data_IF_142968481961
#
_entry.id   IF_142968481961
#
_cell.length_a   1.000
_cell.length_b   1.000
_cell.length_c   1.000
_cell.angle_alpha   90.00
_cell.angle_beta   90.00
_cell.angle_gamma   90.00
#
_symmetry.space_group_name_H-M   'P 1'
#
loop_
_entity.id
_entity.type
_entity.pdbx_description
1 polymer ?
#
# COMPACT_ATOMS: atom_id res chain seq x y z
N UNK A 1 25.92 8.43 -9.03
CA UNK A 1 24.47 8.41 -9.70
C UNK A 1 23.84 7.67 -9.29
N UNK A 2 21.89 8.08 -9.77
CA UNK A 2 20.85 7.11 -9.49
C UNK A 2 20.28 6.96 -10.62
N UNK A 3 19.68 5.94 -10.76
CA UNK A 3 19.02 5.45 -11.40
C UNK A 3 17.41 5.08 -10.80
N UNK A 4 16.72 5.24 -11.90
CA UNK A 4 15.07 4.78 -10.83
C UNK A 4 14.23 4.93 -11.97
N UNK A 5 13.58 3.55 -12.38
CA UNK A 5 12.24 3.34 -12.99
C UNK A 5 10.88 3.05 -12.35
N UNK A 6 9.94 3.50 -12.47
CA UNK A 6 8.59 3.56 -11.71
C UNK A 6 7.80 2.64 -12.72
N UNK A 7 7.22 1.58 -12.70
CA UNK A 7 5.43 1.28 -13.29
C UNK A 7 4.80 1.29 -12.57
N UNK A 8 3.94 2.04 -13.32
CA UNK A 8 2.23 1.91 -12.62
C UNK A 8 1.15 1.52 -13.58
N UNK A 9 0.59 0.16 -12.63
CA UNK A 9 -0.80 -0.18 -13.68
C UNK A 9 -1.83 0.06 -13.10
N UNK A 10 -3.45 0.41 -13.47
CA UNK A 10 -4.18 0.24 -13.00
C UNK A 10 -5.61 -0.13 -13.77
N UNK A 11 -6.37 -1.15 -13.07
CA UNK A 11 -7.29 -1.67 -13.70
C UNK A 11 -8.84 -1.51 -13.12
N UNK A 12 -9.72 -1.69 -13.70
CA UNK A 12 -11.41 -1.29 -13.07
C UNK A 12 -12.29 -1.83 -14.17
N UNK A 13 -13.16 -2.62 -13.31
CA UNK A 13 -14.35 -3.77 -13.95
C UNK A 13 -15.73 -2.71 -12.87
N UNK A 14 -16.40 -2.12 -13.86
CA UNK A 14 -18.29 -2.12 -13.57
C UNK A 14 -19.09 -2.81 -14.01
N UNK A 15 -19.54 -3.28 -12.98
CA UNK A 15 -20.11 -4.79 -14.12
C UNK A 15 -21.39 -4.47 -13.07
N UNK A 16 -23.25 -4.30 -14.44
CA UNK A 16 -24.63 -4.33 -13.59
C UNK A 16 -24.65 -5.73 -13.13
N UNK A 17 -24.43 -6.08 -12.11
CA UNK A 17 -24.71 -7.52 -11.89
C UNK A 17 -26.47 -7.79 -11.64
N UNK A 18 -27.56 -7.35 -11.42
CA UNK A 18 -28.57 -7.20 -11.74
C UNK A 18 -29.07 -6.02 -11.20
N UNK A 19 -30.36 -5.91 -11.63
CA UNK A 19 -31.43 -4.09 -11.25
C UNK A 19 -30.78 -4.21 -9.75
N UNK A 20 -30.61 -2.66 -9.68
CA UNK A 20 -30.27 -2.23 -8.53
C UNK A 20 -28.83 -2.53 -7.64
N UNK A 21 -28.27 -3.85 -8.35
CA UNK A 21 -26.72 -4.42 -7.80
C UNK A 21 -25.50 -4.15 -8.76
N UNK A 22 -24.61 -3.53 -8.53
CA UNK A 22 -23.38 -3.25 -9.07
C UNK A 22 -21.99 -3.71 -8.16
N UNK A 23 -21.31 -4.80 -9.33
CA UNK A 23 -20.05 -4.60 -8.62
C UNK A 23 -18.92 -3.24 -9.84
N UNK A 24 -18.02 -3.32 -8.35
CA UNK A 24 -17.02 -2.68 -8.75
C UNK A 24 -15.73 -3.11 -8.39
N UNK A 25 -14.99 -3.41 -9.58
CA UNK A 25 -13.46 -4.39 -9.28
C UNK A 25 -12.75 -2.86 -9.34
N UNK A 26 -11.19 -3.59 -8.94
CA UNK A 26 -10.23 -2.20 -9.19
C UNK A 26 -9.20 -3.26 -8.78
N UNK A 27 -8.12 -3.05 -9.40
CA UNK A 27 -6.59 -3.98 -9.32
C UNK A 27 -5.45 -2.60 -10.00
N UNK A 28 -4.21 -2.80 -8.68
CA UNK A 28 -3.52 -1.72 -9.23
C UNK A 28 -2.10 -2.53 -8.60
N UNK A 29 -1.06 -2.06 -9.46
CA UNK A 29 0.41 -2.58 -9.66
C UNK A 29 1.40 -1.70 -9.67
N UNK A 30 1.81 -1.09 -8.99
CA UNK A 30 3.79 -0.35 -8.73
C UNK A 30 4.62 -0.87 -8.59
N UNK A 31 5.54 -0.82 -9.32
CA UNK A 31 6.72 -1.64 -9.06
C UNK A 31 7.61 -0.51 -9.61
N UNK A 32 9.14 -0.64 -8.07
CA UNK A 32 9.72 0.42 -8.72
C UNK A 32 10.90 0.03 -8.59
N UNK A 33 12.10 0.10 -9.40
CA UNK A 33 13.59 -0.06 -9.35
C UNK A 33 14.70 1.51 -9.15
N UNK A 34 15.05 1.46 -8.24
CA UNK A 34 16.20 1.92 -7.74
C UNK A 34 17.65 2.00 -7.80
N UNK A 35 18.63 2.27 -8.05
CA UNK A 35 19.87 1.96 -7.97
C UNK A 35 20.48 3.13 -7.81
N UNK A 36 21.13 2.97 -6.66
CA UNK A 36 21.86 3.96 -6.05
C UNK A 36 23.34 4.01 -6.29
N UNK A 37 24.64 4.55 -7.25
CA UNK A 37 26.06 4.42 -7.05
C UNK A 37 26.79 5.29 -6.72
N UNK A 38 27.37 5.42 -5.61
CA UNK A 38 28.64 6.29 -4.94
C UNK A 38 30.00 6.13 -5.48
N UNK A 39 30.26 7.18 -5.18
CA UNK A 39 32.41 6.48 -5.48
C UNK A 39 32.87 7.78 -4.82
N UNK A 40 33.90 7.47 -3.93
CA UNK A 40 34.59 8.28 -3.41
C UNK A 40 36.09 8.54 -3.51
N UNK A 41 36.78 8.96 -4.30
CA UNK A 41 38.43 9.39 -4.65
C UNK A 41 39.24 8.85 -3.27
N UNK A 42 39.79 8.78 -3.39
CA UNK A 42 41.34 8.67 -1.92
C UNK A 42 41.87 9.78 -1.60
N UNK A 43 41.73 10.84 -2.44
CA UNK A 43 41.98 12.28 -1.86
C UNK A 43 40.47 12.82 -0.97
N UNK A 44 39.41 12.11 -1.00
CA UNK A 44 38.38 12.87 -0.27
C UNK A 44 38.44 12.37 1.35
N UNK A 45 39.17 11.04 1.59
CA UNK A 45 39.74 10.72 2.79
C UNK A 45 40.58 10.84 3.21
N UNK A 46 40.60 10.95 4.72
CA UNK A 46 42.10 11.14 5.79
C UNK A 46 42.76 9.91 5.50
N UNK A 47 42.09 8.57 5.38
CA UNK A 47 42.64 7.49 5.37
C UNK A 47 43.61 6.84 3.86
N UNK A 48 43.45 7.77 3.08
CA UNK A 48 43.51 7.84 1.83
C UNK A 48 43.46 6.74 0.81
N UNK A 49 41.80 6.35 0.87
CA UNK A 49 41.54 5.13 0.66
C UNK A 49 40.36 5.47 -0.11
N UNK A 50 40.21 5.02 -1.26
CA UNK A 50 38.97 5.17 -2.40
C UNK A 50 37.65 4.25 -1.72
N UNK A 51 36.22 4.59 -2.05
CA UNK A 51 35.71 3.87 -1.84
C UNK A 51 34.41 4.09 -3.01
N UNK A 52 34.07 2.34 -2.94
CA UNK A 52 32.42 2.93 -3.74
C UNK A 52 31.01 1.83 -3.04
N UNK A 53 29.88 2.29 -3.25
CA UNK A 53 28.78 1.77 -3.00
C UNK A 53 27.69 1.75 -3.80
N UNK A 54 27.15 0.20 -4.39
CA UNK A 54 25.98 0.26 -4.80
C UNK A 54 24.47 -0.34 -4.55
N UNK A 55 24.10 0.82 -3.97
CA UNK A 55 22.43 0.04 -3.57
C UNK A 55 21.29 0.01 -4.69
N UNK A 56 21.01 -1.08 -4.49
CA UNK A 56 19.55 -1.62 -5.39
C UNK A 56 18.40 -2.08 -4.22
N UNK A 57 17.38 -1.28 -5.01
CA UNK A 57 16.23 -1.44 -4.34
C UNK A 57 14.97 -1.60 -5.22
N UNK A 58 13.93 -2.92 -4.74
CA UNK A 58 13.67 -2.83 -5.79
C UNK A 58 12.11 -2.60 -4.43
N UNK A 59 11.16 -2.31 -4.88
CA UNK A 59 9.58 -2.32 -4.42
C UNK A 59 8.29 -2.71 -5.47
N UNK A 60 7.76 -3.50 -4.80
CA UNK A 60 6.39 -4.23 -5.42
C UNK A 60 5.43 -4.30 -4.53
N UNK A 61 4.26 -3.47 -5.43
CA UNK A 61 2.95 -3.25 -5.08
C UNK A 61 1.72 -3.71 -5.54
N UNK A 62 0.81 -4.36 -4.86
CA UNK A 62 -0.47 -4.61 -5.54
C UNK A 62 -1.68 -4.01 -4.66
N UNK A 63 -2.56 -3.52 -5.05
CA UNK A 63 -3.67 -3.64 -4.34
C UNK A 63 -4.46 -4.17 -5.47
N UNK A 64 -6.35 -4.67 -4.58
CA UNK A 64 -7.56 -5.18 -5.03
C UNK A 64 -8.01 -4.75 -4.60
N UNK A 65 -9.10 -3.59 -4.58
CA UNK A 65 -10.74 -3.69 -3.98
C UNK A 65 -12.15 -4.36 -4.85
N UNK A 66 -12.27 -4.82 -4.15
CA UNK A 66 -14.39 -5.49 -4.55
C UNK A 66 -14.92 -4.82 -3.56
N UNK A 67 -16.01 -4.39 -4.03
CA UNK A 67 -17.28 -3.80 -3.80
C UNK A 67 -18.51 -4.56 -4.99
N UNK A 68 -19.86 -4.71 -3.67
CA UNK A 68 -21.02 -5.08 -4.29
C UNK A 68 -21.84 -4.01 -3.21
N UNK A 69 -22.58 -2.89 -4.76
CA UNK A 69 -23.20 -1.72 -3.74
C UNK A 69 -24.82 -2.10 -4.63
N UNK A 70 -25.90 -1.77 -3.54
CA UNK A 70 -27.35 -1.89 -3.86
C UNK A 70 -28.13 -0.86 -3.60
N UNK A 71 -28.70 -0.05 -4.76
CA UNK A 71 -29.37 0.71 -4.46
C UNK A 71 -30.75 0.80 -4.68
N UNK A 72 -31.44 0.67 -3.81
CA UNK A 72 -33.32 0.52 -4.05
C UNK A 72 -33.80 2.16 -3.59
N UNK A 73 -34.86 2.37 -4.83
CA UNK A 73 -35.41 3.42 -4.28
C UNK A 73 -37.15 3.28 -4.95
N UNK A 74 -37.86 3.35 -3.55
CA UNK A 74 -39.19 3.15 -4.10
C UNK A 74 -39.85 4.15 -3.35
N UNK A 75 -40.86 4.94 -4.02
CA UNK A 75 -42.06 5.78 -3.15
C UNK A 75 -41.08 7.04 -2.09
N UNK A 76 -41.62 7.10 -1.11
CA UNK A 76 -40.68 7.63 0.04
C UNK A 76 -39.22 7.15 0.69
N UNK A 77 -38.96 5.92 0.39
CA UNK A 77 -38.26 4.95 0.70
C UNK A 77 -36.24 4.75 0.03
N UNK A 78 -35.49 5.43 0.55
CA UNK A 78 -34.02 5.33 -0.37
C UNK A 78 -33.59 4.07 0.15
N UNK A 79 -32.69 3.48 0.20
CA UNK A 79 -31.79 2.24 0.30
C UNK A 79 -30.47 2.17 -0.27
N UNK A 80 -29.29 2.31 0.37
CA UNK A 80 -28.32 2.02 -0.06
C UNK A 80 -27.09 1.08 0.73
N UNK A 81 -27.00 -0.13 0.39
CA UNK A 81 -26.23 -1.26 1.16
C UNK A 81 -24.91 -1.56 0.19
N UNK A 82 -23.53 -1.16 0.78
CA UNK A 82 -22.62 -1.43 0.29
C UNK A 82 -21.36 -2.86 1.24
N UNK A 83 -20.97 -3.91 0.14
CA UNK A 83 -19.91 -4.57 1.10
C UNK A 83 -19.10 -5.03 0.04
N UNK A 84 -17.75 -4.60 0.49
CA UNK A 84 -16.50 -4.88 0.30
C UNK A 84 -15.29 -4.94 0.84
N UNK A 85 -14.48 -5.56 0.10
CA UNK A 85 -12.96 -6.15 0.59
C UNK A 85 -11.57 -4.94 -0.01
N UNK A 86 -10.74 -4.49 0.65
CA UNK A 86 -9.41 -4.78 -0.02
C UNK A 86 -8.55 -5.32 0.37
N UNK A 87 -7.55 -5.55 -0.88
CA UNK A 87 -6.13 -7.00 0.05
C UNK A 87 -4.85 -6.08 -0.99
N UNK A 88 -4.22 -5.36 0.10
CA UNK A 88 -2.63 -5.10 -0.26
C UNK A 88 -1.59 -5.80 0.13
N UNK A 89 -0.63 -5.88 -0.94
CA UNK A 89 0.28 -6.77 -0.64
C UNK A 89 1.82 -5.60 -1.22
N UNK A 90 2.77 -5.22 -0.47
CA UNK A 90 3.49 -4.45 -0.84
C UNK A 90 5.11 -5.75 -0.39
N UNK A 91 6.07 -5.67 -1.37
CA UNK A 91 7.18 -6.06 -1.57
C UNK A 91 8.31 -5.45 -1.61
N UNK A 92 9.43 -5.04 -0.08
CA UNK A 92 10.65 -4.45 -0.62
C UNK A 92 11.39 -5.49 -0.07
N UNK A 93 12.86 -5.13 -1.28
CA UNK A 93 14.27 -5.84 -1.39
C UNK A 93 15.04 -4.66 -1.59
N UNK A 94 16.24 -4.29 -0.60
CA UNK A 94 17.44 -3.82 -0.90
C UNK A 94 18.55 -4.51 -0.63
N UNK A 95 19.64 -4.32 -1.09
CA UNK A 95 20.77 -4.90 -1.25
C UNK A 95 21.98 -3.73 -1.28
N UNK A 96 23.09 -3.90 -0.71
CA UNK A 96 24.04 -2.51 -0.63
C UNK A 96 25.48 -3.94 -0.85
N UNK A 97 26.34 -3.15 -1.76
CA UNK A 97 27.77 -3.68 -1.99
C UNK A 97 28.85 -2.60 -1.73
N UNK A 98 29.66 -2.49 -0.67
CA UNK A 98 30.16 -1.75 0.09
C UNK A 98 31.74 -2.19 -0.67
N UNK A 99 32.55 -1.36 -1.28
CA UNK A 99 34.12 -2.08 -1.97
C UNK A 99 34.79 -0.53 -1.61
N UNK A 100 35.91 -0.99 -1.69
CA UNK A 100 37.02 -0.28 -1.14
C UNK A 100 38.52 -0.57 -1.57
N UNK A 101 39.44 0.26 -1.63
CA UNK A 101 40.96 0.55 -1.85
C UNK A 101 40.98 0.07 -3.80
N UNK A 102 40.88 0.99 -4.44
CA UNK A 102 40.58 0.80 -5.64
C UNK A 102 42.25 0.64 -6.06
N UNK A 103 42.42 0.50 -6.76
CA UNK A 103 43.58 0.50 -7.46
C UNK A 103 44.02 1.62 -8.65
N UNK A 104 42.81 2.61 -8.90
CA UNK A 104 42.94 3.61 -9.72
C UNK A 104 42.03 4.50 -8.79
N UNK A 105 41.38 5.94 -9.68
CA UNK A 105 40.33 6.64 -8.91
C UNK A 105 39.65 6.59 -10.57
N UNK A 106 40.08 6.12 -11.61
CA UNK A 106 39.00 6.23 -12.77
C UNK A 106 38.13 5.55 -13.22
N UNK A 107 38.23 4.34 -12.28
CA UNK A 107 37.13 2.92 -12.46
C UNK A 107 36.58 3.22 -11.34
N UNK A 108 35.52 3.40 -11.42
CA UNK A 108 34.59 3.78 -10.10
C UNK A 108 33.16 2.40 -10.19
N UNK A 109 33.84 1.13 -10.74
CA UNK A 109 32.80 0.40 -10.45
C UNK A 109 33.08 -0.55 -9.51
N UNK A 110 32.32 -1.37 -8.91
CA UNK A 110 32.65 -2.34 -7.31
C UNK A 110 33.18 -3.81 -7.98
N UNK A 111 33.38 -4.04 -9.01
CA UNK A 111 34.35 -5.46 -9.52
C UNK A 111 35.53 -4.75 -10.00
N UNK A 112 36.25 -3.47 -9.41
CA UNK A 112 37.11 -3.16 -9.35
C UNK A 112 37.87 -3.19 -8.04
N UNK A 113 37.18 -2.82 -6.90
CA UNK A 113 37.46 -2.94 -5.39
C UNK A 113 38.80 -3.99 -5.23
N UNK A 114 39.09 -4.05 -4.20
CA UNK A 114 40.33 -5.08 -4.05
C UNK A 114 39.79 -5.16 -2.68
N UNK A 115 39.36 -5.00 -1.86
CA UNK A 115 38.36 -5.44 -0.91
C UNK A 115 36.76 -4.82 -0.65
N UNK A 116 36.17 -6.09 -0.19
CA UNK A 116 34.70 -5.68 -0.44
C UNK A 116 34.67 -5.55 1.39
N UNK A 117 33.84 -4.67 2.02
CA UNK A 117 33.48 -4.80 3.15
C UNK A 117 32.36 -5.98 3.55
N UNK A 118 32.67 -6.64 3.89
CA UNK A 118 31.59 -7.76 4.33
C UNK A 118 30.71 -6.75 5.51
N UNK A 119 30.81 -6.17 6.49
CA UNK A 119 30.39 -5.72 7.54
C UNK A 119 28.93 -5.07 6.89
N UNK A 120 29.37 -3.87 6.23
CA UNK A 120 28.27 -3.50 5.39
C UNK A 120 28.10 -3.69 3.80
N UNK A 121 28.27 -5.03 3.44
CA UNK A 121 27.60 -5.30 2.38
C UNK A 121 25.90 -5.84 3.22
N UNK A 122 24.84 -6.10 2.81
CA UNK A 122 23.62 -6.71 3.16
C UNK A 122 22.78 -6.78 1.99
N UNK A 123 21.93 -7.49 2.51
CA UNK A 123 20.51 -7.68 2.17
C UNK A 123 19.16 -7.23 3.06
N UNK A 124 18.28 -6.57 2.54
CA UNK A 124 17.11 -6.50 3.28
C UNK A 124 15.99 -6.53 2.43
N UNK A 125 14.84 -7.60 3.32
CA UNK A 125 13.83 -8.05 2.58
C UNK A 125 12.83 -8.07 3.81
N UNK A 126 11.61 -6.75 3.25
CA UNK A 126 10.86 -6.85 3.43
C UNK A 126 9.31 -7.27 2.94
N UNK A 127 8.32 -7.71 3.65
CA UNK A 127 6.82 -8.16 3.12
C UNK A 127 5.19 -7.66 4.04
N UNK A 128 4.69 -6.92 3.53
CA UNK A 128 3.68 -6.16 4.21
C UNK A 128 2.38 -6.45 3.34
N UNK A 129 1.34 -7.60 4.27
CA UNK A 129 0.21 -7.26 3.62
C UNK A 129 -0.95 -6.63 4.52
N UNK A 130 -2.03 -6.36 3.99
CA UNK A 130 -3.20 -5.98 4.34
C UNK A 130 -4.29 -6.56 3.70
N UNK A 131 -5.24 -6.57 4.67
CA UNK A 131 -6.67 -7.02 4.03
C UNK A 131 -8.06 -6.23 4.99
N UNK A 132 -8.59 -5.91 4.09
CA UNK A 132 -9.62 -5.29 4.67
C UNK A 132 -11.24 -5.69 4.69
N UNK A 133 -12.13 -5.80 5.37
CA UNK A 133 -13.23 -5.57 4.86
C UNK A 133 -14.21 -4.13 5.44
N UNK A 134 -15.21 -3.93 4.80
CA UNK A 134 -16.14 -2.93 5.17
C UNK A 134 -17.53 -3.00 4.63
N UNK A 135 -18.25 -3.02 5.28
CA UNK A 135 -19.90 -2.54 5.50
C UNK A 135 -20.39 -1.47 5.70
N UNK A 136 -21.33 -0.73 4.85
CA UNK A 136 -22.17 0.60 5.19
C UNK A 136 -23.40 0.00 4.66
N UNK A 137 -24.82 0.74 4.91
CA UNK A 137 -25.76 0.30 5.22
C UNK A 137 -26.56 1.71 5.86
N UNK A 138 -27.31 2.17 4.25
CA UNK A 138 -27.79 3.97 4.45
C UNK A 138 -29.07 3.62 4.24
N UNK A 139 -30.48 3.80 4.59
CA UNK A 139 -31.06 4.27 4.94
C UNK A 139 -32.21 5.90 4.78
N UNK A 140 -32.97 6.08 3.87
CA UNK A 140 -33.47 7.70 3.66
C UNK A 140 -35.51 7.38 4.09
N UNK A 141 -35.62 8.27 4.45
CA UNK A 141 -37.18 8.42 4.58
C UNK A 141 -37.72 9.84 3.77
N UNK A 142 -38.58 9.87 3.02
CA UNK A 142 -39.13 11.15 3.29
C UNK A 142 -37.95 12.27 2.57
N UNK A 143 -37.26 11.91 2.62
CA UNK A 143 -35.87 13.28 2.38
C UNK A 143 -35.61 13.96 3.59
N UNK A 144 -36.70 13.14 4.46
CA UNK A 144 -36.41 14.04 6.52
C UNK A 144 -35.69 13.29 7.02
N UNK A 145 -35.65 11.69 7.01
CA UNK A 145 -34.59 10.86 8.31
C UNK A 145 -33.94 10.45 7.19
N UNK A 146 -33.06 10.01 7.72
CA UNK A 146 -31.50 9.35 7.21
C UNK A 146 -30.96 8.05 8.75
N UNK A 147 -30.85 7.40 8.63
CA UNK A 147 -30.29 6.24 9.22
C UNK A 147 -29.03 5.90 8.17
N UNK A 148 -27.83 5.64 9.16
CA UNK A 148 -26.49 5.66 8.33
C UNK A 148 -25.75 4.52 9.52
N UNK A 149 -25.07 3.37 9.07
CA UNK A 149 -24.37 2.41 9.63
C UNK A 149 -22.88 2.15 9.07
N UNK A 150 -22.10 2.08 9.66
CA UNK A 150 -20.95 1.69 8.94
C UNK A 150 -19.77 1.20 9.78
N UNK A 151 -18.94 -0.26 9.32
CA UNK A 151 -18.65 -0.86 9.91
C UNK A 151 -17.11 -1.31 8.70
N UNK A 152 -15.88 -1.49 9.23
CA UNK A 152 -14.50 -2.05 9.32
C UNK A 152 -13.69 -2.39 9.65
N UNK A 153 -13.70 -3.80 9.06
CA UNK A 153 -12.14 -4.67 9.85
C UNK A 153 -11.16 -4.52 9.26
N UNK A 154 -9.97 -4.35 9.84
CA UNK A 154 -8.56 -4.41 8.96
C UNK A 154 -7.36 -4.98 9.43
N UNK A 155 -6.46 -5.87 8.82
CA UNK A 155 -5.66 -6.65 9.14
C UNK A 155 -4.32 -6.51 8.56
N UNK A 156 -2.93 -6.81 9.26
CA UNK A 156 -1.74 -6.38 8.80
C UNK A 156 -1.09 -7.44 9.22
N UNK A 157 -0.68 -7.54 8.24
CA UNK A 157 1.22 -9.12 8.55
C UNK A 157 1.97 -8.58 9.53
N UNK A 158 2.12 -6.93 9.36
CA UNK A 158 2.96 -6.28 10.64
C UNK A 158 2.38 -6.40 12.26
N UNK A 159 1.42 -6.70 12.46
CA UNK A 159 0.89 -7.13 13.34
C UNK A 159 0.97 -8.71 14.13
N UNK A 160 1.23 -9.40 12.86
CA UNK A 160 0.69 -10.82 12.86
C UNK A 160 2.64 -11.53 12.91
N UNK A 161 3.20 -10.60 12.74
CA UNK A 161 4.95 -11.16 13.01
C UNK A 161 5.45 -11.09 14.46
N UNK A 162 4.88 -9.94 15.52
CA UNK A 162 5.27 -9.88 16.82
C UNK A 162 4.81 -11.37 17.73
N UNK A 163 3.60 -12.38 16.58
CA UNK A 163 3.31 -13.85 17.57
C UNK A 163 3.35 -14.39 16.47
N UNK A 164 4.24 -15.59 17.01
CA UNK A 164 4.42 -16.67 15.73
C UNK A 164 3.15 -17.99 15.73
N UNK A 165 3.05 -17.52 14.32
CA UNK A 165 2.18 -18.69 13.37
C UNK A 165 0.79 -18.52 12.96
N UNK A 166 0.88 -18.81 11.81
CA UNK A 166 -0.79 -18.83 10.60
C UNK A 166 -1.37 -17.96 10.36
N UNK A 167 -1.82 -18.40 9.01
CA UNK A 167 -2.39 -16.93 8.43
C UNK A 167 -3.37 -16.29 8.63
N UNK A 168 -3.17 -14.88 8.86
CA UNK A 168 -4.01 -13.87 9.44
C UNK A 168 -4.75 -13.92 10.94
N UNK A 169 -4.45 -13.61 12.07
CA UNK A 169 -5.38 -13.40 13.11
C UNK A 169 -4.72 -12.29 13.96
N UNK A 170 -4.94 -11.00 13.62
CA UNK A 170 -5.50 -9.59 14.44
C UNK A 170 -6.19 -9.14 13.71
N UNK A 171 -7.64 -8.71 14.19
CA UNK A 171 -8.62 -8.32 13.52
C UNK A 171 -8.66 -7.25 14.55
N UNK A 172 -8.18 -5.11 13.84
CA UNK A 172 -8.60 -3.97 14.00
C UNK A 172 -9.97 -3.95 13.72
N UNK A 173 -11.12 -3.74 14.54
CA UNK A 173 -12.46 -3.79 14.37
C UNK A 173 -12.97 -2.11 15.01
N UNK A 174 -12.99 -1.51 13.78
CA UNK A 174 -13.34 0.01 13.54
C UNK A 174 -14.82 0.17 13.52
N UNK A 175 -15.33 -0.08 14.68
CA UNK A 175 -16.61 0.16 14.09
C UNK A 175 -17.67 2.29 14.69
N UNK A 176 -17.55 2.65 13.05
CA UNK A 176 -18.30 3.92 13.74
C UNK A 176 -19.96 4.03 13.37
N UNK A 177 -20.48 4.03 14.81
CA UNK A 177 -21.93 4.43 14.79
C UNK A 177 -22.06 5.81 14.77
N UNK A 178 -22.62 6.24 13.37
CA UNK A 178 -22.95 7.37 13.55
C UNK A 178 -24.66 7.76 13.30
N UNK A 179 -25.70 7.66 14.18
CA UNK A 179 -26.69 8.32 14.07
C UNK A 179 -26.78 9.66 13.69
N UNK A 180 -26.95 10.34 12.85
CA UNK A 180 -27.03 11.99 12.71
C UNK A 180 -28.50 12.47 12.72
N UNK A 181 -29.22 12.14 13.86
CA UNK A 181 -30.32 13.09 13.92
C UNK A 181 -30.24 14.39 13.77
N UNK A 182 -30.24 15.02 12.79
CA UNK A 182 -30.25 15.94 12.72
C UNK A 182 -31.58 17.21 11.49
N UNK A 183 -32.77 17.93 12.22
CA UNK A 183 -33.67 19.00 11.77
C UNK A 183 -34.64 18.45 10.81
N UNK A 184 -35.57 18.47 11.31
CA UNK A 184 -37.01 18.85 10.86
C UNK A 184 -37.08 20.09 10.41
N UNK A 185 -37.27 20.32 8.92
CA UNK A 185 -37.02 21.97 8.43
C UNK A 185 -38.59 21.75 8.49
N UNK A 186 -38.93 22.60 9.47
CA UNK A 186 -40.63 22.99 9.74
C UNK A 186 -40.43 24.92 8.78
N UNK A 187 -41.19 24.13 8.06
CA UNK A 187 -41.61 25.17 6.91
C UNK A 187 -42.38 26.00 7.89
N UNK A 188 -41.73 27.44 8.61
CA UNK A 188 -43.00 28.28 8.83
C UNK A 188 -43.78 29.16 7.58
N UNK A 189 -44.78 29.31 7.22
CA UNK A 189 -45.14 30.17 6.12
C UNK A 189 -45.09 29.86 4.83
#
# INVERSE_FOLDING_TARGET
MRYEYRFVADGKLDWKVAKNLNYKGRIGAYLRMRNDEEFRNSIARRDGQSFSEDVNSIRNRVITEHTLDYNYSRGKHDFNALVGGTYEYTFLKTSSILGSNFPTDYISTINAATIIDADNTFTLKEEIGLLSGLARVNYGYDNKYLLSFAARVDGSSLLAQIINTDFFHQQVLDGTFITRNFLMKTSHF
#
